data_IF_829027123729
#
_entry.id   IF_829027123729
#
_cell.length_a   1.000
_cell.length_b   1.000
_cell.length_c   1.000
_cell.angle_alpha   90.00
_cell.angle_beta   90.00
_cell.angle_gamma   90.00
#
_symmetry.space_group_name_H-M   'P 1'
#
loop_
_entity.id
_entity.type
_entity.pdbx_description
1 polymer ?
#
# COMPACT_ATOMS: atom_id res chain seq x y z
N UNK A 1 -32.64 -20.45 31.75
CA UNK A 1 -31.56 -19.62 32.01
C UNK A 1 -29.85 -20.38 31.76
N UNK A 2 -29.52 -20.62 30.54
CA UNK A 2 -28.33 -20.82 30.48
C UNK A 2 -27.44 -19.74 29.97
N UNK A 3 -26.35 -19.00 31.36
CA UNK A 3 -25.09 -18.25 31.01
C UNK A 3 -24.36 -18.48 30.35
N UNK A 4 -24.65 -18.67 29.16
CA UNK A 4 -22.76 -19.20 28.38
C UNK A 4 -22.33 -18.29 29.12
N UNK A 5 -21.42 -18.42 29.96
CA UNK A 5 -20.24 -17.27 30.34
C UNK A 5 -18.79 -17.32 28.96
N UNK A 6 -19.22 -16.36 28.79
CA UNK A 6 -18.13 -15.73 27.24
C UNK A 6 -16.72 -15.46 28.30
N UNK A 7 -16.08 -16.24 28.64
CA UNK A 7 -14.51 -15.62 28.86
C UNK A 7 -13.76 -14.79 28.29
N UNK A 8 -13.80 -13.78 28.76
CA UNK A 8 -12.78 -13.03 28.08
C UNK A 8 -11.21 -13.58 28.86
N UNK A 9 -10.48 -13.90 27.62
CA UNK A 9 -8.74 -14.11 27.67
C UNK A 9 -8.29 -12.60 27.61
N UNK A 10 -7.79 -11.97 27.99
CA UNK A 10 -6.84 -10.98 28.09
C UNK A 10 -5.18 -11.58 27.41
N UNK A 11 -5.63 -11.66 25.97
CA UNK A 11 -3.77 -11.92 25.44
C UNK A 11 -3.34 -10.26 24.74
N UNK A 12 -2.56 -9.92 25.11
CA UNK A 12 -1.40 -8.93 24.35
C UNK A 12 -2.38 -7.68 24.26
N UNK A 13 -3.30 -7.03 25.07
CA UNK A 13 -3.74 -5.79 24.66
C UNK A 13 -5.00 -5.70 23.93
N UNK A 14 -5.34 -6.84 23.59
CA UNK A 14 -6.56 -7.47 22.85
C UNK A 14 -7.73 -7.62 23.23
N UNK A 15 -8.76 -6.91 23.50
CA UNK A 15 -10.23 -7.57 23.87
C UNK A 15 -11.11 -8.15 23.14
N UNK A 16 -10.53 -9.33 22.65
CA UNK A 16 -11.10 -10.11 21.76
C UNK A 16 -12.34 -11.33 22.90
N UNK A 17 -13.29 -11.43 22.38
CA UNK A 17 -14.26 -12.57 22.83
C UNK A 17 -13.13 -13.51 22.28
N UNK A 18 -12.18 -14.61 22.42
CA UNK A 18 -11.42 -15.34 21.95
C UNK A 18 -12.50 -17.15 21.81
N UNK A 19 -12.98 -17.01 20.24
CA UNK A 19 -13.43 -18.16 20.39
C UNK A 19 -12.22 -18.72 19.60
N UNK A 20 -12.19 -20.27 20.35
CA UNK A 20 -11.02 -21.18 20.06
C UNK A 20 -10.72 -21.73 18.65
N UNK A 21 -11.21 -20.78 17.48
CA UNK A 21 -11.42 -21.35 16.12
C UNK A 21 -10.48 -20.51 15.18
N UNK A 22 -9.86 -21.00 14.30
CA UNK A 22 -8.87 -20.47 13.35
C UNK A 22 -9.65 -19.19 12.69
N UNK A 23 -8.74 -17.79 12.77
CA UNK A 23 -9.19 -16.76 12.48
C UNK A 23 -9.23 -17.04 10.95
N UNK A 24 -10.95 -16.66 10.32
CA UNK A 24 -11.71 -17.19 8.94
C UNK A 24 -10.89 -15.74 8.20
N UNK A 25 -10.69 -14.62 8.99
CA UNK A 25 -10.61 -13.09 8.41
C UNK A 25 -9.13 -12.39 8.40
N UNK A 26 -7.81 -13.65 8.22
CA UNK A 26 -6.68 -12.97 7.88
C UNK A 26 -6.62 -11.85 6.38
N UNK A 27 -5.87 -11.29 6.29
CA UNK A 27 -5.53 -10.38 5.43
C UNK A 27 -4.62 -11.06 4.51
N UNK A 28 -4.59 -11.47 3.08
CA UNK A 28 -3.46 -11.76 2.43
C UNK A 28 -2.34 -10.81 2.67
N UNK A 29 -1.22 -10.97 1.86
CA UNK A 29 -0.46 -10.13 1.52
C UNK A 29 0.14 -8.61 0.57
N UNK A 30 -0.95 -9.25 -0.48
CA UNK A 30 -1.07 -8.07 -1.36
C UNK A 30 -2.56 -7.07 -0.58
N UNK A 31 -3.23 -7.84 -0.24
CA UNK A 31 -4.43 -7.00 0.52
C UNK A 31 -3.86 -6.06 1.91
N UNK A 32 -2.97 -6.71 2.51
CA UNK A 32 -2.06 -5.60 3.77
C UNK A 32 -1.34 -4.76 3.21
N UNK A 33 -0.66 -4.87 2.09
CA UNK A 33 0.49 -3.91 1.43
C UNK A 33 -0.84 -2.67 0.60
N UNK A 34 -1.17 -3.16 -0.10
CA UNK A 34 -2.37 -1.86 -0.71
C UNK A 34 -3.56 -1.65 0.51
N UNK A 35 -4.04 -2.14 1.52
CA UNK A 35 -4.48 -1.40 2.29
C UNK A 35 -3.66 -0.41 3.10
N UNK A 36 -1.84 -0.62 3.25
CA UNK A 36 -1.42 0.33 4.05
C UNK A 36 -1.07 1.42 2.55
N UNK A 37 -0.86 1.15 1.68
CA UNK A 37 -1.10 2.15 0.30
C UNK A 37 -1.73 3.54 0.30
N UNK A 38 -3.05 2.72 0.96
CA UNK A 38 -4.36 3.48 0.57
C UNK A 38 -4.23 4.09 2.20
N UNK A 39 -3.73 3.86 2.96
CA UNK A 39 -3.76 4.52 4.69
C UNK A 39 -2.51 5.45 4.37
N UNK A 40 -1.63 5.58 3.56
CA UNK A 40 -0.80 6.61 3.55
C UNK A 40 -1.48 7.61 2.52
N UNK A 41 -1.89 7.03 1.49
CA UNK A 41 -2.47 8.06 0.95
C UNK A 41 -3.40 9.33 1.73
N UNK A 42 -4.41 8.29 2.12
CA UNK A 42 -5.26 9.25 3.01
C UNK A 42 -4.82 10.65 4.17
N UNK A 43 -2.80 10.30 4.49
CA UNK A 43 -2.23 11.32 4.85
C UNK A 43 -2.17 12.81 3.85
N UNK A 44 -2.29 12.34 2.77
CA UNK A 44 -2.42 13.75 1.71
C UNK A 44 -3.27 14.57 2.12
N UNK A 45 -3.57 15.73 1.90
CA UNK A 45 -4.35 16.94 1.99
C UNK A 45 -5.75 16.63 1.06
N UNK A 46 -6.81 16.86 1.12
CA UNK A 46 -8.16 16.69 0.80
C UNK A 46 -7.98 17.83 -0.72
N UNK A 47 -8.45 17.13 -1.81
CA UNK A 47 -9.04 18.09 -3.14
C UNK A 47 -8.30 17.92 -4.39
N UNK A 48 -7.32 17.17 -4.26
CA UNK A 48 -6.36 16.98 -5.33
C UNK A 48 -5.86 15.51 -5.86
N UNK A 49 -5.26 15.00 -7.06
CA UNK A 49 -5.05 14.00 -7.57
C UNK A 49 -4.12 13.12 -7.14
N UNK A 50 -4.33 12.78 -5.79
CA UNK A 50 -3.42 12.28 -4.68
C UNK A 50 -3.12 11.01 -5.11
N UNK A 51 -1.74 10.91 -5.35
CA UNK A 51 -1.06 9.13 -5.21
C UNK A 51 -0.78 8.47 -3.80
N UNK A 52 -0.14 7.61 -3.86
CA UNK A 52 0.51 6.78 -2.51
C UNK A 52 1.40 5.92 -3.03
N UNK A 53 2.16 5.71 -2.73
CA UNK A 53 3.41 4.58 -3.00
C UNK A 53 4.30 3.96 -2.14
N UNK A 54 4.08 2.44 -1.52
CA UNK A 54 4.77 2.17 -0.41
C UNK A 54 6.14 1.11 -1.30
N UNK A 55 7.63 1.15 -0.53
CA UNK A 55 8.15 -0.17 -1.43
C UNK A 55 8.41 -1.22 -0.31
N UNK A 56 8.88 -2.29 -1.21
CA UNK A 56 9.25 -3.45 0.18
C UNK A 56 10.67 -3.93 -0.40
N UNK A 57 11.44 -4.55 0.32
CA UNK A 57 12.45 -5.55 0.43
C UNK A 57 11.97 -7.21 -0.04
N UNK A 58 12.78 -7.65 0.13
CA UNK A 58 12.86 -8.96 -0.22
C UNK A 58 12.07 -9.98 0.57
N UNK A 59 12.24 -9.46 1.94
CA UNK A 59 11.82 -10.18 2.70
C UNK A 59 10.32 -9.33 3.43
N UNK A 60 9.61 -8.60 2.58
CA UNK A 60 8.03 -7.84 3.04
C UNK A 60 8.56 -6.88 3.53
N UNK A 61 9.22 -6.35 4.05
CA UNK A 61 9.45 -5.42 4.87
C UNK A 61 9.35 -4.05 4.10
N UNK A 62 8.41 -3.05 4.90
CA UNK A 62 8.48 -1.56 4.36
C UNK A 62 9.81 -1.14 4.49
N UNK A 63 10.56 -0.72 3.22
CA UNK A 63 11.97 -0.24 3.93
C UNK A 63 11.19 1.97 3.46
N UNK A 64 10.39 1.94 2.25
CA UNK A 64 10.19 3.44 2.47
C UNK A 64 8.36 3.48 2.19
N UNK A 65 7.87 4.67 2.29
CA UNK A 65 6.51 5.21 1.81
C UNK A 65 6.36 6.73 1.97
N UNK A 66 5.38 6.94 0.82
CA UNK A 66 5.45 7.94 0.34
C UNK A 66 4.04 8.58 -0.13
N UNK A 67 3.59 9.42 0.20
CA UNK A 67 2.75 10.21 -0.93
C UNK A 67 2.98 11.92 -1.86
N UNK A 68 2.08 12.17 -2.84
CA UNK A 68 1.92 13.02 -3.35
C UNK A 68 1.17 14.25 -2.19
N UNK A 69 2.43 15.01 -2.45
CA UNK A 69 2.12 16.31 -1.10
C UNK A 69 1.36 17.33 -1.82
N UNK A 70 0.94 18.55 -1.03
CA UNK A 70 -0.04 19.60 -1.75
C UNK A 70 1.10 20.98 -1.84
N UNK A 71 2.42 20.77 -2.56
CA UNK A 71 3.15 21.68 -3.13
C UNK A 71 2.20 22.64 -4.11
N UNK A 72 1.45 23.47 -3.46
CA UNK A 72 0.87 24.05 -4.70
C UNK A 72 1.58 24.88 -5.88
N UNK A 73 2.88 24.83 -5.47
CA UNK A 73 3.80 25.56 -6.69
C UNK A 73 4.44 24.51 -7.56
N UNK A 74 4.13 23.18 -7.76
CA UNK A 74 4.62 22.43 -8.11
C UNK A 74 3.82 20.93 -8.81
N UNK A 75 2.37 20.98 -8.78
CA UNK A 75 2.02 20.14 -9.47
C UNK A 75 2.24 19.24 -10.16
N UNK A 76 3.02 19.90 -11.20
CA UNK A 76 3.32 19.41 -12.93
C UNK A 76 5.10 18.66 -12.57
N UNK A 77 5.73 18.37 -11.47
CA UNK A 77 7.15 17.87 -11.58
C UNK A 77 6.87 16.55 -11.06
N UNK A 78 7.59 15.38 -11.32
CA UNK A 78 7.20 14.42 -11.43
C UNK A 78 8.08 14.22 -10.11
N UNK A 79 8.69 15.02 -9.57
CA UNK A 79 9.28 15.29 -8.18
C UNK A 79 8.68 14.87 -7.06
N UNK A 80 7.52 15.22 -7.13
CA UNK A 80 5.71 15.73 -6.43
C UNK A 80 5.17 14.10 -6.52
N UNK A 81 5.58 13.11 -7.15
CA UNK A 81 4.57 11.74 -6.97
C UNK A 81 5.40 11.14 -6.48
N UNK A 82 4.29 10.28 -5.65
CA UNK A 82 4.52 10.08 -4.79
C UNK A 82 5.37 8.58 -4.89
N UNK A 83 5.43 7.77 -6.50
CA UNK A 83 6.71 6.96 -6.55
C UNK A 83 7.97 7.51 -6.67
N UNK A 84 8.11 8.62 -7.25
CA UNK A 84 9.44 9.20 -6.95
C UNK A 84 10.07 9.51 -5.87
N UNK A 85 8.87 9.86 -4.76
CA UNK A 85 9.29 10.21 -3.27
C UNK A 85 9.73 8.87 -2.58
N UNK A 86 8.81 8.00 -2.89
CA UNK A 86 9.33 6.64 -2.07
C UNK A 86 10.45 6.19 -2.64
N UNK A 87 11.13 6.25 -3.62
CA UNK A 87 12.46 5.74 -4.43
C UNK A 87 13.84 6.64 -3.56
N UNK A 88 13.27 7.71 -3.45
CA UNK A 88 14.54 9.00 -2.69
C UNK A 88 14.84 8.45 -1.16
N UNK A 89 14.05 7.49 -0.40
CA UNK A 89 14.51 6.87 0.67
C UNK A 89 15.40 5.44 0.48
N UNK A 90 14.93 5.08 -0.59
CA UNK A 90 15.98 3.50 -0.29
C UNK A 90 17.23 3.24 -0.89
N UNK A 91 17.93 2.17 -0.10
CA UNK A 91 19.12 2.09 -0.38
C UNK A 91 18.88 0.32 -1.44
N UNK A 92 18.02 0.01 -1.27
CA UNK A 92 17.30 -1.77 -1.49
C UNK A 92 16.21 -1.49 -1.86
N UNK A 93 15.35 -2.51 -2.98
CA UNK A 93 13.62 -2.48 -3.05
C UNK A 93 13.65 -3.52 -4.24
N UNK A 94 12.52 -4.18 -3.68
CA UNK A 94 11.96 -5.46 -4.58
C UNK A 94 11.09 -4.90 -5.06
N UNK A 95 9.33 -4.88 -4.37
CA UNK A 95 8.04 -4.62 -5.23
C UNK A 95 7.71 -3.19 -4.33
N UNK A 96 6.96 -2.59 -5.33
CA UNK A 96 6.00 -1.11 -5.41
C UNK A 96 4.89 -1.41 -5.05
N UNK A 97 4.15 -1.21 -3.86
CA UNK A 97 2.79 -1.25 -4.50
C UNK A 97 2.31 0.33 -4.61
N UNK A 98 1.35 0.94 -5.35
CA UNK A 98 1.00 2.12 -5.73
C UNK A 98 -0.57 2.43 -5.89
N UNK A 99 -1.18 3.30 -5.56
CA UNK A 99 -2.29 3.64 -5.20
C UNK A 99 -2.60 3.77 -7.43
N UNK A 100 -1.94 4.09 -8.00
CA UNK A 100 -2.29 4.53 -9.69
C UNK A 100 -0.93 3.74 -10.44
N UNK A 101 -1.46 4.04 -11.57
CA UNK A 101 -0.31 2.95 -12.04
C UNK A 101 0.60 4.41 -12.30
N UNK A 102 2.41 4.07 -12.23
CA UNK A 102 3.43 5.30 -12.37
C UNK A 102 2.93 5.68 -14.46
N UNK A 103 3.41 6.96 -14.11
CA UNK A 103 4.03 7.47 -15.46
C UNK A 103 5.01 6.97 -15.85
N UNK A 104 5.71 7.28 -17.37
CA UNK A 104 6.65 7.22 -17.82
C UNK A 104 7.91 7.33 -16.90
N UNK A 105 8.21 8.54 -16.53
CA UNK A 105 9.29 9.27 -16.03
C UNK A 105 9.42 8.66 -14.66
N UNK A 106 8.40 8.06 -13.90
CA UNK A 106 8.34 7.41 -12.54
C UNK A 106 8.71 5.77 -12.96
N UNK A 107 8.41 5.23 -14.19
CA UNK A 107 8.50 3.79 -14.25
C UNK A 107 10.01 3.82 -14.41
N UNK A 108 10.44 4.78 -15.47
CA UNK A 108 12.02 4.79 -15.42
C UNK A 108 12.97 4.99 -14.36
N UNK A 109 12.58 5.73 -13.98
CA UNK A 109 13.28 5.86 -12.09
C UNK A 109 13.13 4.46 -11.20
N UNK A 110 12.17 3.95 -11.38
CA UNK A 110 11.75 2.68 -10.44
C UNK A 110 12.72 1.74 -11.37
N UNK A 111 12.95 2.11 -12.48
CA UNK A 111 14.17 0.53 -13.23
C UNK A 111 14.86 1.01 -12.49
N UNK A 112 15.77 2.40 -12.45
CA UNK A 112 17.10 2.69 -12.07
C UNK A 112 17.02 2.26 -10.49
N UNK A 113 16.15 2.49 -9.76
CA UNK A 113 16.39 1.89 -8.40
C UNK A 113 16.07 0.15 -8.26
N UNK A 114 15.97 -0.04 -9.76
CA UNK A 114 15.70 -1.95 -9.12
C UNK A 114 15.00 -2.55 -8.74
N UNK A 115 13.66 -2.02 -8.84
CA UNK A 115 12.22 -2.70 -8.26
C UNK A 115 11.99 -3.53 -9.51
N UNK A 116 11.26 -4.45 -8.82
CA UNK A 116 11.18 -5.65 -9.72
C UNK A 116 9.70 -6.03 -10.65
N UNK A 117 8.73 -5.72 -9.12
CA UNK A 117 7.28 -5.84 -9.53
C UNK A 117 6.90 -4.49 -9.17
N UNK A 118 5.28 -4.39 -9.84
CA UNK A 118 4.76 -3.08 -9.47
C UNK A 118 3.31 -3.34 -9.41
N UNK A 119 2.53 -3.40 -8.25
CA UNK A 119 1.45 -3.90 -7.71
C UNK A 119 0.56 -2.35 -7.71
N UNK A 120 -0.17 -2.15 -8.63
CA UNK A 120 -1.16 -0.99 -8.81
C UNK A 120 -2.97 -1.18 -8.59
N UNK A 121 -3.51 -0.57 -7.88
CA UNK A 121 -4.55 -0.08 -7.66
C UNK A 121 -5.55 0.27 -8.98
N UNK A 122 -5.24 1.17 -9.23
CA UNK A 122 -6.24 2.20 -10.81
C UNK A 122 -4.86 2.21 -11.60
N UNK A 123 -5.39 2.39 -13.18
CA UNK A 123 -4.59 2.34 -14.12
C UNK A 123 -5.21 3.76 -14.66
N UNK A 124 -5.08 5.11 -14.66
CA UNK A 124 -5.63 5.90 -15.34
C UNK A 124 -4.75 6.43 -16.24
N UNK A 125 -3.44 5.96 -16.94
CA UNK A 125 -2.82 6.22 -18.26
C UNK A 125 -3.71 5.28 -19.04
N UNK A 126 -3.91 5.80 -19.99
CA UNK A 126 -4.19 5.21 -21.29
C UNK A 126 -2.83 5.02 -22.68
N UNK A 127 -1.62 5.83 -22.17
CA UNK A 127 -0.53 5.84 -22.60
C UNK A 127 -0.02 3.86 -22.48
N UNK A 128 0.90 3.40 -23.53
CA UNK A 128 1.27 2.56 -23.37
C UNK A 128 2.42 2.31 -22.93
N UNK A 129 3.65 3.74 -23.23
CA UNK A 129 4.51 4.00 -22.73
C UNK A 129 5.16 3.54 -22.07
N UNK A 130 4.71 3.95 -20.79
CA UNK A 130 5.31 3.63 -19.24
C UNK A 130 5.08 1.75 -19.05
N UNK A 131 4.25 1.46 -19.35
CA UNK A 131 4.03 -0.35 -19.53
C UNK A 131 5.42 -0.41 -20.12
N UNK A 132 5.53 -0.29 -21.75
CA UNK A 132 6.96 -0.58 -22.65
C UNK A 132 8.24 -0.06 -21.87
N UNK A 133 8.20 0.90 -21.69
CA UNK A 133 9.35 0.99 -20.49
C UNK A 133 9.83 -0.21 -19.27
N UNK A 134 8.26 -0.51 -18.66
CA UNK A 134 8.61 -1.73 -17.52
C UNK A 134 9.08 -3.12 -17.92
N UNK A 135 8.38 -3.27 -19.32
CA UNK A 135 8.64 -4.42 -20.23
C UNK A 135 9.91 -4.50 -20.56
N UNK A 136 10.88 -3.11 -20.78
CA UNK A 136 11.69 -2.91 -21.38
C UNK A 136 12.89 -3.24 -20.79
N UNK A 137 12.21 -2.58 -19.01
CA UNK A 137 13.73 -3.09 -17.89
C UNK A 137 13.48 -4.39 -17.10
N UNK A 138 12.49 -5.02 -18.09
CA UNK A 138 12.35 -6.47 -16.97
C UNK A 138 11.44 -6.17 -16.00
N UNK A 139 10.52 -4.96 -15.59
CA UNK A 139 9.53 -4.92 -14.34
C UNK A 139 8.88 -5.75 -14.62
N UNK A 140 7.79 -6.58 -13.85
CA UNK A 140 6.50 -7.06 -13.47
C UNK A 140 6.03 -6.33 -13.25
N UNK A 141 4.56 -6.12 -13.83
CA UNK A 141 3.53 -5.22 -13.38
C UNK A 141 2.16 -5.99 -13.16
N UNK A 142 1.25 -5.63 -12.45
CA UNK A 142 0.00 -6.37 -12.23
C UNK A 142 -1.36 -5.30 -11.10
N UNK A 143 -2.26 -5.38 -11.92
CA UNK A 143 -3.32 -4.93 -10.91
C UNK A 143 -4.08 -5.70 -9.74
N UNK A 144 -4.15 -4.62 -9.24
CA UNK A 144 -4.15 -5.23 -7.56
C UNK A 144 -5.19 -6.18 -7.72
N UNK A 145 -5.98 -6.98 -7.07
CA UNK A 145 -7.19 -7.78 -7.20
C UNK A 145 -7.50 -8.48 -5.96
N UNK A 146 -8.67 -7.81 -5.32
CA UNK A 146 -9.25 -8.75 -3.83
C UNK A 146 -10.69 -8.78 -4.11
N UNK A 147 -11.40 -10.17 -3.47
CA UNK A 147 -13.04 -10.53 -3.14
C UNK A 147 -13.30 -9.43 -2.15
N UNK A 148 -12.20 -9.30 -0.87
CA UNK A 148 -12.74 -8.46 0.07
C UNK A 148 -13.09 -7.01 -0.44
N UNK A 149 -14.33 -6.19 -0.01
CA UNK A 149 -15.26 -4.99 -0.30
C UNK A 149 -14.46 -3.81 0.33
N UNK A 150 -13.79 -4.10 1.77
CA UNK A 150 -13.39 -3.32 2.74
C UNK A 150 -12.46 -4.64 3.82
N UNK A 151 -11.99 -3.59 4.35
CA UNK A 151 -10.50 -3.59 5.41
C UNK A 151 -11.42 -2.56 6.50
N UNK A 152 -11.44 -2.97 7.65
CA UNK A 152 -12.06 -2.26 8.61
C UNK A 152 -11.18 -2.46 10.27
N UNK A 153 -10.73 -1.28 10.33
CA UNK A 153 -9.69 -0.96 11.13
C UNK A 153 -10.64 -0.53 12.51
N UNK A 154 -11.05 -0.97 13.35
CA UNK A 154 -11.72 -0.86 14.82
C UNK A 154 -11.24 -0.76 16.27
N UNK A 155 -10.63 0.91 16.50
CA UNK A 155 -9.73 0.92 17.26
C UNK A 155 -10.52 0.59 18.91
N UNK A 156 -11.93 0.54 18.72
CA UNK A 156 -12.43 -0.12 20.23
C UNK A 156 -12.47 -1.04 20.98
N UNK A 157 -11.93 -2.09 19.41
CA UNK A 157 -11.74 -3.69 20.06
C UNK A 157 -10.48 -3.92 20.93
N UNK A 158 -9.27 -2.58 21.23
CA UNK A 158 -8.43 -2.72 22.07
C UNK A 158 -8.82 -2.04 23.29
N UNK A 159 -8.72 -2.86 24.45
CA UNK A 159 -8.51 -2.27 25.79
C UNK A 159 -8.05 -1.40 26.18
N UNK A 160 -7.53 -0.05 26.54
CA UNK A 160 -7.20 0.53 27.19
C UNK A 160 -7.34 -0.38 28.95
N UNK A 161 -5.71 -0.87 29.21
CA UNK A 161 -5.75 -1.10 30.83
C UNK A 161 -5.64 -0.05 31.66
#
# INVERSE_FOLDING_TARGET
MNSSDNKLAKTNGLCLSVKNEKRSDYLEWDEYFMAMTFLELRRGAPGHNNNAAIILNQRKIIISMANSCLDTNKHELHTSHAEYKALQKIQEGNVMYTTSFPCDKCAEAIAQAGIKEIVFYQNNTDDNIAKELCDKYGITYRQFNTKKKRIELDFSQFCDD
#
